data_IF_753118063611
#
_entry.id   IF_753118063611
#
_cell.length_a   1.000
_cell.length_b   1.000
_cell.length_c   1.000
_cell.angle_alpha   90.00
_cell.angle_beta   90.00
_cell.angle_gamma   90.00
#
_symmetry.space_group_name_H-M   'P 1'
#
loop_
_entity.id
_entity.type
_entity.pdbx_description
1 polymer ?
#
# COMPACT_ATOMS: atom_id res chain seq x y z
N UNK A 1 38.49 -8.42 -11.63
CA UNK A 1 36.77 -8.25 -11.54
C UNK A 1 36.08 -7.91 -10.54
N UNK A 2 35.37 -6.72 -10.45
CA UNK A 2 34.76 -5.90 -9.87
C UNK A 2 33.15 -5.92 -9.75
N UNK A 3 32.53 -5.62 -8.60
CA UNK A 3 31.34 -5.97 -8.11
C UNK A 3 30.27 -5.42 -9.25
N UNK A 4 30.91 -4.57 -10.80
CA UNK A 4 30.17 -3.82 -11.53
C UNK A 4 30.02 -4.76 -12.97
N UNK A 5 31.53 -5.81 -12.61
CA UNK A 5 31.30 -6.39 -14.06
C UNK A 5 30.00 -8.27 -13.96
N UNK A 6 29.58 -7.97 -12.77
CA UNK A 6 28.36 -8.53 -12.69
C UNK A 6 27.24 -8.43 -14.30
N UNK A 7 26.60 -9.59 -14.40
CA UNK A 7 25.81 -9.26 -15.87
C UNK A 7 23.95 -9.99 -14.92
N UNK A 8 23.69 -9.39 -16.13
CA UNK A 8 22.48 -10.07 -15.43
C UNK A 8 21.81 -11.38 -15.37
N UNK A 9 22.69 -12.27 -16.33
CA UNK A 9 22.78 -13.81 -16.40
C UNK A 9 23.39 -14.02 -15.31
N UNK A 10 24.49 -13.63 -14.70
CA UNK A 10 24.97 -14.08 -13.08
C UNK A 10 23.48 -14.04 -11.80
N UNK A 11 23.10 -13.07 -12.32
CA UNK A 11 21.78 -12.64 -11.05
C UNK A 11 21.09 -13.84 -11.65
N UNK A 12 20.63 -13.84 -12.28
CA UNK A 12 20.09 -14.95 -12.68
C UNK A 12 20.10 -16.32 -12.14
N UNK A 13 21.22 -16.91 -12.58
CA UNK A 13 21.76 -18.27 -12.17
C UNK A 13 22.29 -18.00 -10.73
N UNK A 14 22.34 -17.31 -10.31
CA UNK A 14 22.62 -17.09 -8.46
C UNK A 14 20.79 -17.01 -7.92
N UNK A 15 19.83 -16.40 -8.33
CA UNK A 15 18.31 -16.50 -7.81
C UNK A 15 18.20 -18.08 -8.33
N UNK A 16 18.70 -19.06 -9.30
CA UNK A 16 18.04 -20.15 -9.66
C UNK A 16 18.61 -21.01 -8.50
N UNK A 17 20.05 -20.86 -8.50
CA UNK A 17 20.57 -21.72 -7.28
C UNK A 17 19.68 -22.11 -5.68
N UNK A 18 19.34 -20.15 -5.51
CA UNK A 18 18.77 -20.18 -4.57
C UNK A 18 17.75 -20.44 -4.24
N UNK A 19 17.05 -20.92 -5.41
CA UNK A 19 15.37 -21.27 -5.51
C UNK A 19 15.72 -23.25 -5.21
N UNK A 20 16.71 -23.67 -5.85
CA UNK A 20 17.40 -24.58 -5.65
C UNK A 20 17.47 -25.67 -4.52
N UNK A 21 18.23 -24.71 -3.78
CA UNK A 21 18.82 -24.88 -2.25
C UNK A 21 18.15 -24.71 -1.63
N UNK A 22 17.31 -23.67 -1.47
CA UNK A 22 16.36 -22.94 -0.63
C UNK A 22 17.17 -22.06 0.44
N UNK A 23 16.28 -20.58 0.67
CA UNK A 23 17.17 -20.06 1.59
C UNK A 23 18.41 -20.03 2.45
N UNK A 24 17.96 -20.92 3.52
CA UNK A 24 18.84 -21.19 4.59
C UNK A 24 19.65 -22.23 4.13
N UNK A 25 19.90 -22.82 3.16
CA UNK A 25 21.37 -23.26 2.67
C UNK A 25 21.90 -22.70 1.66
N UNK A 26 21.22 -21.84 0.96
CA UNK A 26 22.30 -20.51 0.29
C UNK A 26 22.97 -19.82 1.65
N UNK A 27 22.16 -19.17 2.01
CA UNK A 27 22.71 -18.21 2.85
C UNK A 27 23.72 -19.05 3.51
N UNK A 28 23.58 -20.06 4.44
CA UNK A 28 24.59 -20.60 5.08
C UNK A 28 26.02 -20.84 3.48
N UNK A 29 25.65 -21.32 2.71
CA UNK A 29 26.93 -21.86 1.63
C UNK A 29 27.64 -20.49 1.47
N UNK A 30 26.76 -19.27 0.99
CA UNK A 30 27.72 -17.76 1.15
C UNK A 30 28.01 -16.88 2.28
N UNK A 31 27.61 -17.63 3.17
CA UNK A 31 28.11 -17.05 4.58
C UNK A 31 27.12 -15.64 4.60
N UNK A 32 26.27 -15.24 4.24
CA UNK A 32 25.39 -14.57 4.16
C UNK A 32 24.33 -14.62 5.79
N UNK A 33 23.37 -13.37 5.89
CA UNK A 33 22.49 -13.47 7.12
C UNK A 33 21.32 -12.89 6.10
N UNK A 34 20.33 -13.07 6.41
CA UNK A 34 19.12 -13.04 6.13
C UNK A 34 18.63 -11.34 6.07
N UNK A 35 18.21 -10.76 4.79
CA UNK A 35 18.01 -9.26 4.80
C UNK A 35 17.11 -9.36 5.04
N UNK A 36 16.75 -8.00 6.39
CA UNK A 36 15.91 -7.50 6.58
C UNK A 36 14.76 -6.16 5.86
N UNK A 37 15.57 -5.50 5.50
CA UNK A 37 15.15 -3.42 4.86
C UNK A 37 15.02 -3.84 3.11
N UNK A 38 16.37 -4.94 2.56
CA UNK A 38 16.34 -4.56 1.47
C UNK A 38 16.40 -5.74 0.40
N UNK A 39 15.37 -6.31 -0.43
CA UNK A 39 15.40 -7.57 -1.15
C UNK A 39 15.30 -7.08 -2.66
N UNK A 40 16.33 -7.78 -3.49
CA UNK A 40 16.33 -8.47 -4.71
C UNK A 40 14.43 -8.99 -5.28
N UNK A 41 13.61 -8.30 -5.64
CA UNK A 41 12.56 -8.73 -6.45
C UNK A 41 12.13 -9.48 -7.94
N UNK A 42 12.01 -10.41 -7.61
CA UNK A 42 12.31 -11.25 -9.13
C UNK A 42 11.42 -12.67 -9.35
N UNK A 43 10.55 -12.66 -10.60
CA UNK A 43 9.67 -13.46 -10.69
C UNK A 43 8.71 -13.94 -9.79
N UNK A 44 8.44 -12.58 -9.37
CA UNK A 44 7.08 -12.71 -8.10
C UNK A 44 7.46 -13.20 -6.58
N UNK A 45 9.05 -13.32 -6.39
CA UNK A 45 10.06 -13.60 -5.50
C UNK A 45 10.71 -12.59 -5.00
N UNK A 46 11.32 -13.09 -3.11
CA UNK A 46 11.82 -12.01 -2.87
C UNK A 46 13.31 -12.84 -2.55
N UNK A 47 14.40 -12.19 -2.75
CA UNK A 47 15.37 -12.90 -2.44
C UNK A 47 16.79 -11.56 -1.90
N UNK A 48 17.27 -12.35 -0.90
CA UNK A 48 18.47 -11.76 0.05
C UNK A 48 19.42 -10.95 -1.20
N UNK A 49 19.00 -9.40 -1.18
CA UNK A 49 19.25 -9.22 -2.59
C UNK A 49 21.06 -9.07 -2.18
N UNK A 50 21.98 -8.44 -1.26
CA UNK A 50 23.16 -9.02 -0.92
C UNK A 50 23.95 -10.46 -1.74
N UNK A 51 23.14 -11.48 -1.15
CA UNK A 51 23.81 -12.67 -1.27
C UNK A 51 23.19 -12.87 -2.69
N UNK A 52 22.40 -12.57 -3.36
CA UNK A 52 22.30 -12.69 -4.37
C UNK A 52 23.64 -11.60 -5.62
N UNK A 53 23.85 -10.92 -5.10
CA UNK A 53 25.01 -9.86 -5.49
C UNK A 53 26.30 -11.04 -5.38
N UNK A 54 26.12 -10.93 -3.99
CA UNK A 54 27.52 -11.56 -3.87
C UNK A 54 27.88 -13.53 -4.89
N UNK A 55 26.93 -14.35 -4.63
CA UNK A 55 26.96 -15.26 -4.82
C UNK A 55 27.23 -15.21 -6.73
N UNK A 56 26.13 -14.12 -7.73
CA UNK A 56 26.74 -13.87 -8.95
C UNK A 56 27.88 -13.34 -9.30
N UNK A 57 28.86 -12.86 -8.46
CA UNK A 57 30.27 -12.52 -8.57
C UNK A 57 31.18 -13.80 -9.06
N UNK A 58 30.52 -14.93 -8.52
CA UNK A 58 30.83 -16.13 -8.51
C UNK A 58 30.67 -16.64 -10.04
N UNK A 59 29.91 -16.27 -10.67
CA UNK A 59 29.12 -16.83 -12.21
C UNK A 59 29.92 -15.53 -13.02
N UNK A 60 30.69 -14.77 -13.04
CA UNK A 60 31.05 -13.87 -14.05
C UNK A 60 32.16 -14.17 -15.28
N UNK A 61 32.86 -15.32 -14.65
CA UNK A 61 33.81 -16.15 -15.12
C UNK A 61 34.14 -17.53 -13.94
N UNK A 62 34.57 -18.87 -15.25
CA UNK A 62 34.53 -20.05 -14.57
C UNK A 62 36.17 -19.92 -13.45
N UNK A 63 36.79 -18.86 -13.07
CA UNK A 63 37.93 -18.93 -11.92
C UNK A 63 37.39 -17.40 -10.95
N UNK A 64 36.21 -16.79 -11.31
CA UNK A 64 35.69 -16.00 -10.42
C UNK A 64 35.34 -16.89 -9.05
N UNK A 65 35.85 -16.16 -7.58
CA UNK A 65 34.62 -16.35 -6.33
C UNK A 65 33.75 -15.66 -6.13
N UNK A 66 33.10 -16.56 -5.38
CA UNK A 66 31.79 -15.81 -4.62
C UNK A 66 32.03 -14.39 -3.54
N UNK A 67 31.71 -12.98 -3.68
CA UNK A 67 31.84 -12.37 -2.46
C UNK A 67 31.12 -12.74 -0.88
N UNK A 68 31.61 -12.55 -0.09
CA UNK A 68 31.50 -12.34 1.16
C UNK A 68 31.29 -11.32 1.62
N UNK A 69 30.26 -11.35 2.88
CA UNK A 69 29.76 -9.85 2.91
C UNK A 69 30.59 -9.13 3.73
N UNK A 70 31.92 -9.23 3.80
CA UNK A 70 33.11 -8.14 4.34
C UNK A 70 33.80 -7.65 2.90
N UNK A 71 34.00 -8.55 2.11
CA UNK A 71 34.20 -7.90 0.78
C UNK A 71 33.34 -6.48 -0.07
N UNK A 72 32.29 -6.36 0.45
CA UNK A 72 31.51 -5.38 -0.13
C UNK A 72 32.34 -3.94 0.29
N UNK A 73 32.26 -2.83 -0.23
CA UNK A 73 33.39 -1.60 -0.41
C UNK A 73 32.29 -0.51 0.12
N UNK A 74 31.26 -0.54 -0.71
CA UNK A 74 30.37 0.16 -0.51
C UNK A 74 28.76 0.00 0.28
N UNK A 75 28.87 -1.43 0.75
CA UNK A 75 27.80 -1.77 1.91
C UNK A 75 26.21 -1.98 0.60
N UNK A 76 25.45 -1.57 1.57
CA UNK A 76 24.00 -1.78 1.20
C UNK A 76 23.86 -1.20 -0.39
N UNK A 77 24.36 0.59 -0.47
CA UNK A 77 23.74 1.29 -1.29
C UNK A 77 24.58 0.69 -2.82
N UNK A 78 25.32 0.39 -2.69
CA UNK A 78 26.52 -0.43 -4.02
C UNK A 78 25.77 -1.50 -4.62
N UNK A 79 25.09 -2.12 -3.70
CA UNK A 79 24.31 -3.50 -3.86
C UNK A 79 23.25 -2.94 -4.75
N UNK A 80 22.43 -2.06 -3.90
CA UNK A 80 21.12 -1.68 -4.60
C UNK A 80 21.21 -0.99 -5.82
N UNK A 81 22.52 -0.13 -5.86
CA UNK A 81 22.43 0.10 -7.47
C UNK A 81 22.97 -0.70 -8.97
N UNK A 82 23.84 -1.68 -8.70
CA UNK A 82 24.47 -2.94 -9.20
C UNK A 82 22.66 -3.53 -9.66
N UNK A 83 22.21 -4.29 -9.15
CA UNK A 83 21.08 -4.74 -9.42
C UNK A 83 19.72 -3.61 -10.19
N UNK A 84 19.62 -2.25 -9.67
CA UNK A 84 18.86 -1.67 -10.27
C UNK A 84 19.61 -1.08 -11.58
N UNK A 85 20.94 -1.05 -11.93
CA UNK A 85 21.54 -1.20 -13.24
C UNK A 85 21.44 -1.73 -14.53
N UNK A 86 21.23 -3.45 -13.90
CA UNK A 86 20.97 -4.55 -14.49
C UNK A 86 19.01 -4.63 -14.92
N UNK A 87 18.49 -3.36 -14.07
CA UNK A 87 17.14 -3.76 -14.62
C UNK A 87 16.36 -4.64 -13.68
N UNK A 88 17.10 -4.53 -12.38
CA UNK A 88 16.09 -5.72 -11.26
C UNK A 88 15.82 -4.39 -10.09
N UNK A 89 14.30 -5.08 -9.55
CA UNK A 89 14.07 -4.19 -8.80
C UNK A 89 14.71 -4.43 -7.54
N UNK A 90 15.36 -3.45 -6.98
CA UNK A 90 15.02 -3.66 -5.43
C UNK A 90 14.08 -2.97 -4.25
N UNK A 91 13.32 -3.98 -3.66
CA UNK A 91 12.64 -3.36 -2.61
C UNK A 91 12.64 -3.53 -1.05
N UNK A 92 12.77 -2.01 -0.54
CA UNK A 92 12.40 -1.60 0.66
C UNK A 92 11.55 -1.86 1.63
N UNK A 93 11.74 -2.72 2.36
CA UNK A 93 10.88 -2.73 3.46
C UNK A 93 9.84 -4.24 2.70
N UNK A 94 10.38 -5.33 2.37
CA UNK A 94 9.57 -6.57 2.04
C UNK A 94 8.36 -7.26 3.06
N UNK A 95 7.28 -7.82 2.73
CA UNK A 95 6.36 -8.33 3.12
C UNK A 95 7.56 -9.48 4.22
N UNK A 96 7.31 -9.63 5.63
CA UNK A 96 7.73 -10.29 6.33
C UNK A 96 7.72 -11.65 5.74
N UNK A 97 8.71 -12.96 5.86
CA UNK A 97 9.19 -14.16 5.74
C UNK A 97 8.28 -15.16 5.96
N UNK A 98 7.27 -14.57 7.14
CA UNK A 98 6.09 -15.56 7.97
C UNK A 98 5.60 -14.57 8.38
N UNK A 99 4.04 -15.13 7.92
CA UNK A 99 3.19 -13.91 8.74
C UNK A 99 3.09 -13.75 10.13
N UNK A 100 2.43 -12.63 10.73
CA UNK A 100 2.76 -12.51 12.29
C UNK A 100 1.05 -13.66 12.43
N UNK A 101 1.10 -13.21 14.19
CA UNK A 101 0.29 -14.23 15.07
C UNK A 101 -1.19 -13.44 14.71
N UNK A 102 -2.30 -14.20 15.00
CA UNK A 102 -3.52 -14.09 15.37
C UNK A 102 -3.81 -12.99 16.37
N UNK A 103 -4.36 -12.11 16.25
CA UNK A 103 -4.44 -10.94 17.24
C UNK A 103 -6.22 -11.32 17.86
N UNK A 104 -6.69 -10.97 19.08
CA UNK A 104 -8.31 -11.42 19.34
C UNK A 104 -9.05 -10.60 19.10
N UNK A 105 -9.01 -9.56 18.23
CA UNK A 105 -10.18 -9.34 16.93
C UNK A 105 -10.11 -10.14 15.89
N UNK A 106 -9.27 -10.33 15.21
CA UNK A 106 -9.37 -11.77 14.04
C UNK A 106 -9.59 -12.71 14.77
N UNK A 107 -9.47 -13.26 15.94
CA UNK A 107 -10.26 -14.68 16.10
C UNK A 107 -11.54 -14.56 17.02
N UNK A 108 -11.88 -13.23 17.29
CA UNK A 108 -13.41 -12.97 17.41
C UNK A 108 -14.27 -12.77 16.55
N UNK A 109 -13.91 -12.33 15.25
CA UNK A 109 -14.28 -12.18 14.08
C UNK A 109 -14.70 -13.39 13.21
N UNK A 110 -13.37 -14.52 13.48
CA UNK A 110 -13.10 -16.03 13.01
C UNK A 110 -14.30 -16.30 13.28
N UNK A 111 -14.04 -16.88 15.51
CA UNK A 111 -15.33 -17.20 15.85
C UNK A 111 -16.76 -17.47 15.63
N UNK A 112 -16.74 -15.95 15.36
CA UNK A 112 -18.18 -15.20 15.75
C UNK A 112 -18.91 -15.92 14.17
N UNK A 113 -18.22 -16.09 12.95
CA UNK A 113 -18.89 -16.19 11.61
C UNK A 113 -18.37 -17.76 11.70
N UNK A 114 -17.48 -18.76 12.36
CA UNK A 114 -17.38 -20.44 12.76
C UNK A 114 -19.16 -20.27 13.18
N UNK A 115 -19.24 -20.13 14.66
CA UNK A 115 -20.89 -19.99 15.45
C UNK A 115 -22.01 -19.72 14.49
N UNK A 116 -21.99 -19.13 13.13
CA UNK A 116 -23.25 -18.20 12.68
C UNK A 116 -23.50 -19.55 10.94
N UNK A 117 -22.56 -20.44 11.04
CA UNK A 117 -22.05 -21.18 9.83
C UNK A 117 -22.18 -22.34 10.10
N UNK A 118 -21.75 -23.28 11.52
CA UNK A 118 -21.12 -24.54 11.77
C UNK A 118 -22.62 -25.03 11.81
N UNK A 119 -22.65 -26.45 11.14
CA UNK A 119 -21.66 -27.55 11.07
C UNK A 119 -20.98 -27.18 9.38
N UNK A 120 -22.03 -26.27 8.91
CA UNK A 120 -21.22 -26.03 7.39
C UNK A 120 -21.09 -24.95 6.86
N UNK A 121 -19.60 -24.73 7.28
CA UNK A 121 -18.93 -23.61 6.53
C UNK A 121 -18.73 -23.13 5.20
N UNK A 122 -18.89 -21.85 4.97
CA UNK A 122 -19.26 -21.64 3.26
C UNK A 122 -17.57 -21.90 3.28
N UNK A 123 -17.74 -22.13 1.74
CA UNK A 123 -16.24 -23.00 0.60
C UNK A 123 -15.34 -21.84 0.66
N UNK A 124 -13.89 -21.88 -0.15
CA UNK A 124 -12.85 -20.61 0.27
C UNK A 124 -13.08 -20.03 -0.96
N UNK A 125 -14.15 -20.05 -1.60
CA UNK A 125 -14.08 -18.73 -2.98
C UNK A 125 -15.76 -18.76 -2.83
N UNK A 126 -16.50 -18.60 -1.75
CA UNK A 126 -18.03 -18.30 -1.35
C UNK A 126 -17.60 -16.81 -0.96
N UNK A 127 -18.11 -15.86 -1.77
CA UNK A 127 -18.48 -14.23 -1.61
C UNK A 127 -18.55 -14.00 0.61
N UNK A 128 -19.56 -14.96 1.03
CA UNK A 128 -19.00 -14.60 2.33
C UNK A 128 -17.61 -14.82 3.59
N UNK A 129 -17.44 -15.77 2.91
CA UNK A 129 -15.87 -15.99 3.21
C UNK A 129 -14.87 -15.03 3.33
N UNK A 130 -15.11 -14.55 1.77
CA UNK A 130 -14.24 -13.81 0.74
C UNK A 130 -14.19 -12.41 1.77
N UNK A 131 -15.41 -11.53 2.22
CA UNK A 131 -15.86 -10.79 3.17
C UNK A 131 -15.26 -11.61 4.25
N UNK A 132 -15.42 -12.49 4.81
CA UNK A 132 -15.07 -12.42 6.46
C UNK A 132 -13.60 -12.27 6.47
N UNK A 133 -12.88 -12.70 5.44
CA UNK A 133 -10.90 -12.67 5.15
C UNK A 133 -10.72 -11.37 4.97
N UNK A 134 -11.22 -10.13 4.21
CA UNK A 134 -11.42 -9.29 3.82
C UNK A 134 -11.25 -8.35 5.31
N UNK A 135 -12.57 -8.25 5.83
CA UNK A 135 -12.34 -7.96 7.17
C UNK A 135 -10.96 -8.08 8.45
N UNK A 136 -11.14 -9.33 8.62
CA UNK A 136 -9.79 -10.05 9.00
C UNK A 136 -8.61 -9.48 8.59
N UNK A 137 -8.39 -8.90 7.34
CA UNK A 137 -7.30 -8.45 7.08
C UNK A 137 -7.25 -7.28 7.26
N UNK A 138 -8.52 -6.20 7.12
CA UNK A 138 -8.53 -4.84 7.66
C UNK A 138 -8.46 -4.47 9.18
N UNK A 139 -9.01 -5.69 10.23
CA UNK A 139 -8.34 -5.72 11.80
C UNK A 139 -7.31 -5.71 11.83
N UNK A 140 -6.44 -6.65 11.12
CA UNK A 140 -4.58 -6.55 11.57
C UNK A 140 -4.16 -5.65 10.64
N UNK A 141 -4.55 -4.57 9.58
CA UNK A 141 -3.98 -3.63 8.86
C UNK A 141 -3.91 -2.49 10.50
N UNK A 142 -4.92 -2.36 10.76
CA UNK A 142 -5.65 -1.37 11.65
C UNK A 142 -4.53 -1.60 13.07
N UNK A 143 -3.85 -2.53 13.18
CA UNK A 143 -2.89 -3.18 14.05
C UNK A 143 -1.40 -2.69 13.65
N UNK A 144 -1.08 -2.19 12.62
CA UNK A 144 -0.09 -2.33 11.93
C UNK A 144 0.56 -3.57 11.35
N UNK A 145 -0.05 -4.70 11.22
CA UNK A 145 0.24 -5.88 10.69
C UNK A 145 -0.31 -5.54 9.55
N UNK A 146 1.21 -6.98 8.68
CA UNK A 146 1.42 -6.83 7.44
C UNK A 146 2.16 -8.26 7.37
N UNK A 147 1.53 -8.82 6.06
CA UNK A 147 1.74 -9.98 5.81
C UNK A 147 2.60 -10.20 4.46
N UNK A 148 2.43 -11.53 4.17
CA UNK A 148 2.79 -12.47 2.69
C UNK A 148 1.75 -12.54 1.52
N UNK A 149 1.40 -13.02 0.88
CA UNK A 149 0.87 -13.11 -0.29
C UNK A 149 -0.35 -14.68 0.20
N UNK A 150 0.40 -14.93 1.70
CA UNK A 150 -0.99 -15.78 2.33
C UNK A 150 -1.76 -15.09 3.82
N UNK A 151 -1.36 -13.83 3.83
CA UNK A 151 -1.66 -12.83 4.73
C UNK A 151 -3.38 -13.09 4.38
N UNK A 152 -3.80 -13.59 5.74
CA UNK A 152 -5.60 -13.18 5.85
C UNK A 152 -6.34 -13.36 4.40
N UNK A 153 -5.59 -14.30 3.90
CA UNK A 153 -6.46 -14.60 2.59
C UNK A 153 -7.36 -15.65 2.77
N UNK A 154 -8.22 -15.91 1.74
CA UNK A 154 -9.80 -17.18 2.12
C UNK A 154 -9.31 -18.52 2.43
N UNK A 155 -8.14 -18.55 1.87
CA UNK A 155 -7.34 -19.77 2.19
C UNK A 155 -7.14 -20.44 3.99
N UNK A 156 -6.19 -19.59 4.19
CA UNK A 156 -5.94 -19.38 5.52
C UNK A 156 -6.86 -18.93 6.79
N UNK A 157 -7.81 -17.93 5.88
CA UNK A 157 -8.95 -18.06 7.15
C UNK A 157 -10.13 -18.59 7.06
N UNK A 158 -9.61 -19.82 5.73
CA UNK A 158 -10.63 -21.12 6.09
C UNK A 158 -10.31 -22.02 7.30
N UNK A 159 -8.74 -22.09 6.71
CA UNK A 159 -7.88 -23.24 7.71
C UNK A 159 -7.71 -22.58 9.19
N UNK A 160 -8.15 -22.05 9.39
CA UNK A 160 -8.41 -21.09 10.96
C UNK A 160 -9.79 -21.58 11.58
N UNK A 161 -10.92 -21.39 10.62
CA UNK A 161 -12.30 -22.02 10.66
C UNK A 161 -12.20 -23.36 11.00
N UNK A 162 -11.06 -24.19 10.30
CA UNK A 162 -11.31 -25.80 10.32
C UNK A 162 -10.86 -26.04 11.83
N UNK A 163 -9.76 -25.34 12.22
CA UNK A 163 -9.42 -25.64 13.87
C UNK A 163 -10.06 -25.49 14.74
N UNK A 164 -11.67 -24.91 14.76
CA UNK A 164 -12.30 -24.65 15.81
C UNK A 164 -12.81 -25.84 15.88
N UNK A 165 -13.29 -26.61 14.79
CA UNK A 165 -13.80 -28.04 15.11
C UNK A 165 -13.63 -28.82 16.44
N UNK A 166 -12.02 -28.29 16.59
CA UNK A 166 -11.83 -29.15 17.55
C UNK A 166 -12.19 -28.59 18.79
N UNK A 167 -13.13 -27.01 19.33
CA UNK A 167 -13.44 -26.57 20.16
C UNK A 167 -14.79 -26.60 20.31
N UNK A 168 -15.43 -27.41 19.21
CA UNK A 168 -17.01 -27.16 19.48
C UNK A 168 -17.36 -29.05 19.56
N UNK A 169 -18.39 -28.65 20.59
CA UNK A 169 -18.81 -29.65 21.37
C UNK A 169 -20.00 -31.02 20.31
N UNK A 170 -20.30 -30.22 19.33
CA UNK A 170 -21.15 -30.48 18.58
C UNK A 170 -20.78 -30.85 16.79
N UNK A 171 -19.34 -30.99 17.05
CA UNK A 171 -19.02 -31.05 15.52
C UNK A 171 -18.54 -33.08 15.84
N UNK A 172 -19.31 -33.22 15.35
CA UNK A 172 -18.87 -34.94 15.11
C UNK A 172 -17.96 -35.68 14.37
N UNK A 173 -17.34 -34.52 13.45
CA UNK A 173 -15.94 -35.46 12.31
C UNK A 173 -14.47 -35.08 13.16
N UNK A 174 -13.71 -35.97 12.12
CA UNK A 174 -12.36 -35.91 12.51
C UNK A 174 -11.58 -34.32 12.12
N UNK A 175 -11.95 -33.87 13.09
CA UNK A 175 -11.14 -32.11 13.25
C UNK A 175 -9.25 -32.05 12.50
N UNK A 176 -8.96 -31.12 12.17
CA UNK A 176 -7.78 -30.93 11.80
C UNK A 176 -7.47 -30.00 12.70
N UNK A 177 -6.03 -29.98 12.73
CA UNK A 177 -5.03 -29.06 13.15
C UNK A 177 -4.66 -29.53 14.85
N UNK A 178 -4.59 -28.03 15.77
CA UNK A 178 -4.07 -27.79 17.14
C UNK A 178 -4.67 -26.65 17.45
N UNK A 179 -6.00 -26.06 18.37
CA UNK A 179 -6.15 -25.06 18.97
C UNK A 179 -5.09 -24.04 19.76
N UNK A 180 -4.96 -22.75 19.18
CA UNK A 180 -3.84 -21.91 20.62
C UNK A 180 -4.88 -21.74 21.39
N UNK A 181 -3.55 -21.45 22.56
CA UNK A 181 -4.13 -20.91 24.08
C UNK A 181 -5.57 -19.11 23.93
N UNK A 182 -5.00 -18.84 22.74
CA UNK A 182 -5.79 -17.55 21.91
C UNK A 182 -7.00 -17.92 21.85
N UNK A 183 -7.11 -18.94 20.99
CA UNK A 183 -8.83 -19.35 20.11
C UNK A 183 -9.52 -19.98 20.98
N UNK A 184 -8.66 -21.01 22.33
CA UNK A 184 -9.60 -21.14 23.29
C UNK A 184 -9.91 -20.29 24.19
N UNK A 185 -9.75 -19.64 25.01
CA UNK A 185 -9.73 -17.87 25.42
C UNK A 185 -11.11 -17.48 24.66
N UNK A 186 -10.97 -17.41 23.82
CA UNK A 186 -12.12 -16.33 23.09
C UNK A 186 -12.77 -17.26 22.56
N UNK A 187 -12.76 -19.01 22.24
CA UNK A 187 -14.05 -19.71 22.21
C UNK A 187 -15.01 -19.77 23.69
N UNK A 188 -14.54 -19.62 24.87
CA UNK A 188 -14.98 -19.40 26.44
C UNK A 188 -16.04 -18.59 26.36
N UNK A 189 -16.04 -17.69 25.24
CA UNK A 189 -17.04 -16.49 25.42
C UNK A 189 -18.11 -16.76 25.40
N UNK A 190 -19.31 -16.10 26.09
CA UNK A 190 -20.99 -16.19 25.64
C UNK A 190 -20.86 -15.54 24.58
N UNK A 191 -22.23 -16.08 23.49
CA UNK A 191 -22.54 -15.39 22.30
C UNK A 191 -22.71 -13.90 22.71
N UNK A 192 -23.04 -13.57 23.65
CA UNK A 192 -23.18 -11.75 23.60
C UNK A 192 -21.83 -10.79 23.72
N UNK A 193 -21.30 -11.49 24.63
CA UNK A 193 -19.44 -11.10 24.84
C UNK A 193 -18.65 -11.29 23.30
N UNK A 194 -19.26 -12.10 22.78
CA UNK A 194 -18.45 -12.50 21.37
C UNK A 194 -19.22 -11.52 20.50
N UNK A 195 -20.30 -11.51 20.18
CA UNK A 195 -20.83 -10.56 19.36
C UNK A 195 -20.90 -8.77 19.70
N UNK A 196 -20.48 -8.77 21.22
CA UNK A 196 -20.53 -7.19 21.44
C UNK A 196 -18.69 -7.17 21.22
N UNK A 197 -17.34 -8.04 20.92
CA UNK A 197 -15.78 -7.90 20.63
C UNK A 197 -16.30 -7.64 18.92
N UNK A 198 -16.95 -8.71 18.60
CA UNK A 198 -16.90 -8.67 17.28
C UNK A 198 -17.46 -7.39 16.31
N UNK A 199 -18.51 -6.53 16.88
CA UNK A 199 -19.20 -5.75 16.16
C UNK A 199 -18.35 -4.64 17.06
N UNK A 200 -17.74 -4.01 18.27
CA UNK A 200 -16.86 -3.29 18.19
C UNK A 200 -15.52 -3.64 17.28
N UNK A 201 -15.19 -4.54 16.67
CA UNK A 201 -13.97 -4.56 15.90
C UNK A 201 -14.82 -3.66 14.38
N UNK A 202 -16.29 -4.29 13.87
CA UNK A 202 -16.54 -4.02 12.39
C UNK A 202 -16.98 -2.09 12.81
N UNK A 203 -17.28 -1.71 14.02
CA UNK A 203 -17.54 -0.16 13.81
C UNK A 203 -16.01 0.69 13.50
N UNK A 204 -15.32 0.18 14.66
CA UNK A 204 -14.00 0.12 14.36
C UNK A 204 -12.95 0.11 12.56
N UNK A 205 -13.28 -1.34 11.91
CA UNK A 205 -13.28 -0.99 10.57
C UNK A 205 -13.54 -0.30 9.94
N UNK A 206 -15.00 -0.07 10.12
CA UNK A 206 -16.25 0.65 9.37
C UNK A 206 -15.54 2.23 9.77
N UNK A 207 -14.77 2.70 10.65
CA UNK A 207 -14.57 4.19 10.52
C UNK A 207 -12.58 4.18 10.18
N UNK A 208 -12.13 2.99 10.08
CA UNK A 208 -10.73 3.21 9.75
C UNK A 208 -11.00 3.20 7.86
N UNK A 209 -12.01 2.13 7.33
CA UNK A 209 -12.18 2.70 5.93
C UNK A 209 -12.49 3.85 5.41
N UNK A 210 -13.50 4.43 6.46
CA UNK A 210 -14.04 6.03 6.13
C UNK A 210 -13.06 7.03 6.16
N UNK A 211 -11.73 6.90 7.36
CA UNK A 211 -10.75 7.99 7.00
C UNK A 211 -9.86 7.56 6.93
N UNK A 212 -8.89 6.14 6.00
CA UNK A 212 -7.82 5.88 6.56
C UNK A 212 -7.02 5.56 7.60
N UNK A 213 -7.61 6.23 9.28
CA UNK A 213 -6.79 5.96 10.40
C UNK A 213 -6.59 5.07 11.46
N UNK A 214 -5.91 4.64 11.73
CA UNK A 214 -5.99 3.50 12.88
C UNK A 214 -5.87 4.32 14.30
N UNK A 215 -7.04 4.05 15.05
CA UNK A 215 -7.89 4.37 16.00
C UNK A 215 -6.43 3.97 16.95
N UNK A 216 -5.50 5.30 17.73
CA UNK A 216 -4.83 5.21 18.50
C UNK A 216 -5.43 5.04 19.68
N UNK A 217 -5.38 4.32 20.47
CA UNK A 217 -5.43 4.71 22.17
C UNK A 217 -4.56 5.82 23.00
N UNK A 218 -5.42 6.61 22.70
CA UNK A 218 -4.81 8.20 23.48
C UNK A 218 -4.92 8.17 24.52
N UNK A 219 -3.48 8.71 25.29
CA UNK A 219 -3.76 8.76 26.56
C UNK A 219 -4.08 9.73 27.17
N UNK A 220 -4.81 9.82 28.30
CA UNK A 220 -5.63 10.65 29.14
C UNK A 220 -4.69 11.61 28.97
N UNK A 221 -5.43 13.17 28.95
CA UNK A 221 -4.51 14.20 28.99
C UNK A 221 -4.18 14.84 30.55
N UNK A 222 -2.95 15.47 30.41
CA UNK A 222 -2.32 15.76 31.93
C UNK A 222 -2.78 17.11 32.11
N UNK A 223 -3.49 18.00 31.57
CA UNK A 223 -4.20 19.35 31.27
C UNK A 223 -5.56 19.44 31.84
N UNK A 224 -5.87 19.82 32.87
CA UNK A 224 -6.81 20.05 33.48
C UNK A 224 -8.18 20.73 32.61
N UNK A 225 -7.76 21.66 31.89
CA UNK A 225 -8.61 22.44 31.04
C UNK A 225 -8.95 21.86 30.07
N UNK A 226 -8.17 20.85 29.07
CA UNK A 226 -8.81 19.61 28.57
C UNK A 226 -9.50 18.51 28.87
N UNK A 227 -9.50 18.06 30.37
CA UNK A 227 -10.24 17.01 30.81
C UNK A 227 -11.85 17.41 30.86
N UNK A 228 -11.52 18.81 31.33
CA UNK A 228 -12.84 19.79 31.25
C UNK A 228 -13.58 20.11 30.09
N UNK A 229 -13.14 20.06 29.16
CA UNK A 229 -13.03 19.88 27.40
C UNK A 229 -13.77 18.73 27.19
N UNK A 230 -13.53 17.91 27.06
CA UNK A 230 -13.04 16.53 26.64
C UNK A 230 -14.66 15.39 27.18
N UNK A 231 -14.91 16.50 28.66
CA UNK A 231 -15.59 15.75 29.70
C UNK A 231 -16.79 16.89 29.18
N UNK A 232 -17.17 17.71 28.81
CA UNK A 232 -18.40 18.62 28.27
C UNK A 232 -18.98 17.87 27.86
N UNK A 233 -20.66 18.50 28.18
CA UNK A 233 -22.23 18.11 27.38
C UNK A 233 -22.01 19.20 26.26
N UNK A 234 -21.35 20.32 26.02
CA UNK A 234 -21.32 21.57 24.43
C UNK A 234 -20.28 19.95 23.46
N UNK A 235 -21.09 19.57 22.69
CA UNK A 235 -20.41 19.19 21.18
C UNK A 235 -18.97 19.69 20.82
N UNK A 236 -19.48 21.21 20.57
CA UNK A 236 -18.38 21.85 20.30
C UNK A 236 -17.09 21.66 21.30
N UNK A 237 -17.12 22.21 22.28
CA UNK A 237 -16.17 21.82 23.30
C UNK A 237 -16.06 20.67 23.58
N UNK A 238 -16.70 19.34 23.59
CA UNK A 238 -15.81 18.16 23.26
C UNK A 238 -14.94 18.02 22.33
N UNK A 239 -15.66 17.99 21.37
CA UNK A 239 -14.53 17.82 20.04
C UNK A 239 -13.43 19.29 20.12
N UNK A 240 -13.28 20.22 20.45
CA UNK A 240 -12.28 21.01 20.67
C UNK A 240 -11.18 20.22 21.94
N UNK A 241 -11.73 20.19 22.71
CA UNK A 241 -10.69 19.11 23.47
C UNK A 241 -10.22 18.44 22.61
N UNK A 242 -10.98 16.91 22.32
CA UNK A 242 -10.02 15.73 21.79
C UNK A 242 -9.35 16.36 20.32
N UNK A 243 -9.69 16.88 19.52
CA UNK A 243 -8.67 17.94 18.68
C UNK A 243 -7.26 18.14 18.97
N UNK A 244 -7.46 19.10 20.33
CA UNK A 244 -5.92 20.17 20.61
C UNK A 244 -5.68 18.41 21.56
N UNK A 245 -5.96 17.50 21.92
CA UNK A 245 -5.41 16.49 22.59
C UNK A 245 -4.46 15.61 21.65
N UNK A 246 -5.37 15.41 20.91
CA UNK A 246 -4.85 14.48 19.04
C UNK A 246 -3.42 15.13 18.71
N UNK A 247 -3.50 16.61 18.77
CA UNK A 247 -2.46 17.44 18.41
C UNK A 247 -1.24 17.60 19.41
N UNK A 248 -1.17 16.91 20.71
CA UNK A 248 -0.60 17.14 21.90
C UNK A 248 0.29 15.99 21.75
N UNK A 249 -0.36 14.59 21.20
CA UNK A 249 0.01 13.43 21.17
C UNK A 249 1.12 13.00 19.88
N UNK A 250 0.89 13.89 19.03
CA UNK A 250 1.36 13.65 17.23
C UNK A 250 2.56 14.75 17.60
N UNK A 251 2.60 15.93 17.98
CA UNK A 251 3.60 16.60 18.16
C UNK A 251 4.75 15.58 19.88
N UNK A 252 4.64 14.56 20.46
CA UNK A 252 5.04 13.72 21.33
C UNK A 252 5.64 12.80 20.58
N UNK A 253 4.92 12.29 19.51
CA UNK A 253 5.50 11.49 18.67
C UNK A 253 6.31 11.88 17.76
N UNK A 254 6.23 13.24 17.26
CA UNK A 254 7.69 13.76 17.14
C UNK A 254 8.57 13.73 17.47
N UNK A 255 8.49 13.68 18.97
CA UNK A 255 9.68 14.01 19.68
C UNK A 255 9.78 16.07 20.17
N UNK A 256 8.73 16.59 19.61
CA UNK A 256 8.28 17.79 19.65
C UNK A 256 7.77 18.42 20.96
N UNK A 257 7.57 19.46 21.72
CA UNK A 257 7.39 19.99 22.83
C UNK A 257 6.11 19.89 22.87
N UNK A 258 5.01 19.21 23.59
CA UNK A 258 3.86 19.06 23.33
C UNK A 258 2.56 19.98 24.14
N UNK A 259 3.44 21.33 24.01
CA UNK A 259 2.67 22.70 24.51
C UNK A 259 1.65 23.35 23.95
N UNK A 260 0.78 23.57 24.42
CA UNK A 260 -0.44 24.28 23.51
C UNK A 260 -0.72 25.56 23.89
N UNK A 261 0.55 26.45 24.26
CA UNK A 261 1.03 27.77 24.47
C UNK A 261 0.04 28.62 25.54
N UNK A 262 -0.90 29.57 24.71
CA UNK A 262 -1.89 30.11 25.07
C UNK A 262 -3.22 29.38 25.37
N UNK A 263 -3.43 28.87 24.62
CA UNK A 263 -4.72 27.95 24.18
C UNK A 263 -5.43 28.02 25.58
N UNK A 264 -4.76 26.74 25.92
CA UNK A 264 -5.82 26.76 27.42
C UNK A 264 -6.03 27.63 28.14
N UNK A 265 -5.27 28.90 28.30
CA UNK A 265 -5.98 30.29 28.90
C UNK A 265 -6.93 30.56 28.27
N UNK A 266 -6.61 30.72 26.90
CA UNK A 266 -7.71 31.48 26.02
C UNK A 266 -9.25 30.86 26.28
N UNK A 267 -8.99 29.76 26.13
CA UNK A 267 -10.39 28.61 26.33
C UNK A 267 -10.93 28.99 27.91
N UNK A 268 -9.69 28.97 28.70
CA UNK A 268 -10.84 29.09 30.29
C UNK A 268 -11.29 30.68 30.54
N UNK A 269 -10.67 31.69 29.48
CA UNK A 269 -11.38 33.24 29.52
C UNK A 269 -12.56 33.64 28.26
N UNK A 270 -12.40 32.53 27.84
CA UNK A 270 -13.71 33.00 26.63
C UNK A 270 -14.22 31.82 25.74
N UNK A 271 -15.36 31.89 25.28
CA UNK A 271 -15.82 30.06 25.03
C UNK A 271 -15.06 29.83 24.01
N UNK A 272 -15.56 28.82 24.14
CA UNK A 272 -14.92 27.90 22.74
C UNK A 272 -14.81 28.18 21.39
N UNK A 273 -15.88 28.57 20.98
CA UNK A 273 -16.57 28.72 20.18
C UNK A 273 -15.95 30.32 19.15
N UNK A 274 -15.96 31.58 20.13
CA UNK A 274 -14.68 32.39 20.02
C UNK A 274 -13.57 32.14 19.97
N UNK A 275 -12.72 31.75 20.22
CA UNK A 275 -11.68 31.10 20.20
C UNK A 275 -11.33 30.26 18.65
N UNK A 276 -12.48 29.61 18.45
CA UNK A 276 -12.45 28.68 17.14
C UNK A 276 -12.42 29.80 15.71
N UNK A 277 -13.47 30.94 16.17
CA UNK A 277 -13.77 31.92 15.30
C UNK A 277 -12.61 32.62 15.22
N UNK A 278 -12.08 33.18 16.12
CA UNK A 278 -10.51 33.66 15.74
C UNK A 278 -9.49 33.32 15.47
N UNK A 279 -9.52 31.88 15.66
CA UNK A 279 -8.50 31.01 14.77
C UNK A 279 -8.45 30.62 13.43
N UNK A 280 -10.02 30.72 13.34
CA UNK A 280 -10.41 30.11 11.66
C UNK A 280 -10.20 31.65 11.00
N UNK A 281 -10.40 32.46 11.74
CA UNK A 281 -10.01 33.78 10.59
C UNK A 281 -8.73 34.38 10.52
N UNK A 282 -7.90 34.42 11.79
CA UNK A 282 -6.60 34.50 11.68
C UNK A 282 -5.04 33.77 10.39
N UNK A 283 -6.11 32.46 10.27
CA UNK A 283 -5.24 31.51 9.77
C UNK A 283 -4.15 31.34 10.64
N UNK A 284 -3.89 30.95 11.95
CA UNK A 284 -3.74 30.50 13.04
C UNK A 284 -2.65 29.02 12.64
N UNK A 285 -1.50 29.16 12.89
CA UNK A 285 -1.20 27.69 12.69
C UNK A 285 -1.06 26.42 13.47
N UNK A 286 -2.01 26.35 13.88
CA UNK A 286 -2.84 25.61 15.30
C UNK A 286 -2.14 23.99 14.86
N UNK A 287 -2.47 23.49 14.25
CA UNK A 287 -3.20 22.41 13.41
C UNK A 287 -1.93 22.05 12.06
N UNK A 288 -1.55 22.78 11.23
CA UNK A 288 -1.04 22.06 10.27
C UNK A 288 0.33 21.33 10.35
N UNK A 289 0.78 21.14 11.58
CA UNK A 289 1.43 20.09 11.66
C UNK A 289 1.46 18.88 11.66
N UNK A 290 -0.03 18.33 12.11
CA UNK A 290 -0.56 17.29 12.30
C UNK A 290 -1.37 16.66 11.32
N UNK A 291 -0.62 16.63 10.35
CA UNK A 291 -1.82 16.37 9.01
C UNK A 291 -2.14 14.78 8.53
N UNK A 292 -1.84 13.86 10.10
CA UNK A 292 -2.59 12.99 9.93
C UNK A 292 -3.85 11.97 10.84
N UNK A 293 -4.60 13.42 11.36
CA UNK A 293 -5.89 12.79 12.02
C UNK A 293 -6.89 13.75 11.65
N UNK A 294 -6.85 14.55 10.14
CA UNK A 294 -8.03 15.21 9.66
C UNK A 294 -8.62 16.01 10.61
N UNK A 295 -8.21 16.12 11.84
CA UNK A 295 -9.10 17.17 13.09
C UNK A 295 -8.44 18.31 12.89
N UNK A 296 -9.08 19.60 13.09
CA UNK A 296 -9.14 20.95 12.67
C UNK A 296 -9.82 21.82 13.42
N UNK A 297 -9.18 23.43 13.31
CA UNK A 297 -10.34 23.96 13.57
C UNK A 297 -11.52 23.88 12.79
N UNK A 298 -10.89 24.43 11.53
CA UNK A 298 -12.17 23.93 10.45
C UNK A 298 -12.96 23.23 10.60
N UNK A 299 -12.82 21.70 10.43
CA UNK A 299 -13.18 20.41 11.00
C UNK A 299 -14.21 20.78 11.76
N UNK A 300 -14.33 21.45 12.82
CA UNK A 300 -14.89 21.48 13.80
C UNK A 300 -16.27 22.72 13.48
N UNK A 301 -15.67 23.36 12.90
CA UNK A 301 -16.88 24.38 12.12
C UNK A 301 -17.84 23.96 10.98
N UNK A 302 -17.32 22.81 10.20
CA UNK A 302 -18.01 22.37 9.64
C UNK A 302 -18.90 20.67 10.01
N UNK A 303 -18.82 20.44 11.34
CA UNK A 303 -19.00 19.33 12.30
C UNK A 303 -20.35 20.36 12.75
N UNK A 304 -19.80 21.85 13.41
CA UNK A 304 -20.95 22.20 13.59
C UNK A 304 -21.77 23.54 13.06
N UNK A 305 -22.11 23.52 11.84
CA UNK A 305 -21.77 24.91 11.36
C UNK A 305 -23.46 25.83 11.83
N UNK A 306 -24.08 25.49 12.39
CA UNK A 306 -25.33 26.00 13.36
C UNK A 306 -24.11 27.03 14.64
N UNK A 307 -23.53 26.40 14.58
CA UNK A 307 -22.95 27.24 15.96
C UNK A 307 -21.84 28.63 15.57
N UNK A 308 -21.50 28.40 14.17
CA UNK A 308 -20.35 29.65 14.19
C UNK A 308 -20.84 30.66 12.91
N UNK A 309 -20.01 31.52 12.54
CA UNK A 309 -21.03 32.95 11.74
C UNK A 309 -20.57 32.08 10.36
N UNK A 310 -21.26 33.13 9.20
CA UNK A 310 -21.22 32.35 7.94
C UNK A 310 -20.13 32.56 7.25
N UNK A 311 -19.17 33.86 7.54
CA UNK A 311 -17.60 34.00 6.86
C UNK A 311 -17.04 32.98 8.00
N UNK A 312 -17.02 32.34 8.56
CA UNK A 312 -16.31 31.33 9.64
C UNK A 312 -16.25 30.10 8.67
N UNK A 313 -17.45 29.95 8.37
CA UNK A 313 -18.28 28.50 8.03
C UNK A 313 -17.13 28.73 6.59
N UNK A 314 -17.57 30.04 5.56
CA UNK A 314 -16.74 29.81 4.41
C UNK A 314 -15.33 29.77 4.35
N UNK A 315 -14.92 30.23 5.36
CA UNK A 315 -13.48 30.03 5.44
C UNK A 315 -12.76 28.36 5.68
N UNK A 316 -13.28 28.10 6.74
CA UNK A 316 -13.56 26.73 6.80
C UNK A 316 -13.55 25.56 5.81
N UNK A 317 -14.48 25.94 5.10
CA UNK A 317 -15.20 25.13 3.51
C UNK A 317 -13.74 25.30 2.93
N UNK A 318 -13.02 26.54 2.61
CA UNK A 318 -12.41 26.70 1.44
C UNK A 318 -11.07 25.92 1.81
N UNK A 319 -10.74 26.22 2.93
CA UNK A 319 -9.24 25.94 3.55
C UNK A 319 -9.59 24.14 3.66
N UNK A 320 -10.50 23.70 3.71
CA UNK A 320 -10.43 21.96 4.00
C UNK A 320 -10.73 21.49 2.52
N UNK A 321 -11.03 22.35 1.70
CA UNK A 321 -10.99 22.00 0.58
C UNK A 321 -9.28 22.17 -0.76
N UNK A 322 -9.17 22.81 -0.12
CA UNK A 322 -7.56 23.11 -0.51
C UNK A 322 -6.49 22.07 0.70
N UNK A 323 -6.81 22.16 1.34
CA UNK A 323 -6.48 20.80 2.54
C UNK A 323 -6.41 19.55 1.55
N UNK A 324 -7.68 18.74 0.94
CA UNK A 324 -7.75 17.95 0.72
C UNK A 324 -7.16 17.75 -0.86
N UNK A 325 -6.87 19.08 -1.46
CA UNK A 325 -6.52 19.08 -2.74
C UNK A 325 -5.37 18.34 -2.92
N UNK A 326 -4.40 19.33 -1.64
CA UNK A 326 -2.99 18.79 -1.23
C UNK A 326 -2.43 17.92 -0.93
N UNK A 327 -3.33 17.02 -0.49
CA UNK A 327 -3.39 15.61 0.44
C UNK A 327 -2.69 14.95 -1.25
N UNK A 328 -1.24 14.22 -0.60
CA UNK A 328 -0.98 13.26 -1.22
C UNK A 328 -2.03 11.68 -1.63
N UNK A 329 -2.08 11.35 -2.36
CA UNK A 329 -3.03 9.88 -3.00
C UNK A 329 -2.03 8.73 -4.08
N UNK A 330 -2.41 8.08 -3.52
CA UNK A 330 -1.56 7.11 -4.32
C UNK A 330 -2.58 6.09 -5.46
N UNK A 331 -4.38 6.49 -5.46
CA UNK A 331 -4.88 6.45 -6.52
C UNK A 331 -4.11 7.79 -7.96
N UNK A 332 -4.19 7.11 -8.94
CA UNK A 332 -4.19 7.83 -10.32
C UNK A 332 -5.36 8.47 -10.83
N UNK A 333 -6.13 8.23 -10.53
CA UNK A 333 -7.54 9.07 -11.25
C UNK A 333 -7.74 10.08 -10.15
N UNK A 334 -7.85 10.07 -8.77
CA UNK A 334 -8.07 11.11 -7.99
C UNK A 334 -7.05 12.01 -7.80
N UNK A 335 -5.44 11.60 -8.38
CA UNK A 335 -4.48 12.24 -8.27
C UNK A 335 -4.59 13.27 -9.47
N UNK A 336 -4.85 13.02 -10.77
CA UNK A 336 -5.25 13.41 -11.79
C UNK A 336 -6.31 15.03 -11.90
N UNK A 337 -7.61 14.18 -10.96
CA UNK A 337 -8.39 15.41 -10.38
C UNK A 337 -8.41 16.20 -9.83
N UNK A 338 -7.24 16.25 -9.13
CA UNK A 338 -6.80 17.10 -7.92
C UNK A 338 -5.94 18.02 -8.59
N UNK A 339 -4.61 17.78 -9.74
CA UNK A 339 -4.24 18.60 -10.13
C UNK A 339 -4.75 19.39 -11.28
N UNK A 340 -5.99 18.78 -12.02
CA UNK A 340 -6.75 19.93 -12.69
C UNK A 340 -7.49 21.12 -11.87
N UNK A 341 -7.84 20.51 -10.54
CA UNK A 341 -8.01 21.30 -9.98
C UNK A 341 -7.33 22.35 -9.07
N UNK A 342 -6.03 22.04 -8.59
CA UNK A 342 -4.63 22.73 -8.47
C UNK A 342 -4.21 23.84 -9.76
N UNK A 343 -4.37 23.19 -10.85
CA UNK A 343 -3.83 23.92 -11.86
C UNK A 343 -5.02 25.63 -11.94
N UNK A 344 -5.97 25.64 -11.89
CA UNK A 344 -6.95 26.07 -11.80
C UNK A 344 -7.11 27.18 -10.61
N UNK A 345 -6.09 27.14 -9.73
CA UNK A 345 -5.58 27.99 -8.42
C UNK A 345 -4.18 28.31 -8.25
N UNK A 346 -3.79 29.27 -9.37
CA UNK A 346 -2.12 29.41 -9.30
C UNK A 346 -1.38 30.16 -8.05
N UNK A 347 -2.06 30.49 -7.41
CA UNK A 347 -1.67 30.70 -5.70
C UNK A 347 -0.60 29.25 -4.96
N UNK A 348 -1.83 28.44 -5.20
CA UNK A 348 -1.76 27.15 -4.84
C UNK A 348 -0.12 26.26 -4.89
N UNK A 349 0.51 26.81 -6.28
CA UNK A 349 1.82 26.65 -6.90
C UNK A 349 2.38 27.80 -7.36
N UNK A 350 2.48 28.83 -6.91
CA UNK A 350 3.30 30.41 -6.78
C UNK A 350 4.68 29.92 -6.40
N UNK A 351 4.79 29.16 -5.47
CA UNK A 351 6.03 28.32 -5.11
C UNK A 351 7.01 27.14 -5.63
N UNK A 352 7.23 26.59 -5.38
CA UNK A 352 7.95 25.02 -5.27
C UNK A 352 7.71 24.95 -4.51
N UNK A 353 7.04 23.27 -4.38
CA UNK A 353 6.41 22.61 -3.05
C UNK A 353 7.69 22.27 -2.75
N UNK A 354 7.84 21.49 -1.08
CA UNK A 354 9.00 21.17 -0.25
C UNK A 354 8.83 19.63 -0.67
N UNK A 355 7.87 19.05 -1.31
CA UNK A 355 8.07 17.85 -2.00
C UNK A 355 7.69 16.68 -0.56
N UNK A 356 8.01 15.51 -0.83
CA UNK A 356 8.83 14.57 0.20
C UNK A 356 10.02 13.98 -0.29
N UNK A 357 10.96 13.74 0.34
CA UNK A 357 12.47 13.15 0.03
C UNK A 357 12.24 11.29 0.66
N UNK A 358 10.80 10.98 1.11
CA UNK A 358 11.17 9.67 1.33
C UNK A 358 9.56 9.26 0.96
N UNK A 359 8.73 9.11 -0.32
CA UNK A 359 7.59 8.82 -0.12
C UNK A 359 7.24 7.48 0.04
N UNK A 360 6.42 7.65 0.84
CA UNK A 360 5.47 6.31 1.17
C UNK A 360 5.08 5.57 -0.27
N UNK A 361 5.50 3.57 -0.17
CA UNK A 361 5.82 2.83 -1.39
C UNK A 361 4.12 2.35 -0.40
N UNK A 362 3.26 1.95 -1.56
CA UNK A 362 2.13 1.24 -1.73
C UNK A 362 2.08 -0.22 -1.94
N UNK A 363 1.72 -1.18 -2.10
CA UNK A 363 1.92 -2.57 -2.91
C UNK A 363 0.86 -2.33 -3.36
N UNK A 364 0.83 -2.32 -4.72
CA UNK A 364 -0.34 -2.37 -5.64
C UNK A 364 -0.48 -3.50 -6.04
N UNK A 365 -1.69 -4.56 -5.96
CA UNK A 365 -1.63 -5.67 -6.30
C UNK A 365 -2.38 -5.50 -7.87
N UNK A 366 -1.45 -5.54 -8.66
CA UNK A 366 -1.91 -5.90 -9.93
C UNK A 366 -2.43 -7.56 -10.60
N UNK A 367 -3.03 -7.85 -11.34
CA UNK A 367 -3.07 -8.63 -12.34
C UNK A 367 -1.84 -8.87 -13.45
N UNK A 368 -1.11 -9.96 -13.33
CA UNK A 368 0.11 -10.44 -14.32
C UNK A 368 -0.86 -11.26 -15.47
N UNK A 369 -0.41 -11.04 -17.03
CA UNK A 369 -0.80 -11.74 -17.46
C UNK A 369 0.41 -12.76 -18.16
N UNK A 370 0.43 -14.15 -18.12
CA UNK A 370 1.57 -14.65 -18.88
C UNK A 370 1.37 -14.67 -20.53
N UNK A 371 2.59 -14.17 -20.49
CA UNK A 371 2.80 -14.01 -22.21
C UNK A 371 3.34 -14.75 -22.60
N UNK A 372 3.40 -14.68 -24.39
CA UNK A 372 4.43 -15.99 -25.50
C UNK A 372 5.13 -15.69 -25.66
N UNK A 373 6.49 -15.90 -25.31
CA UNK A 373 7.71 -14.78 -25.73
C UNK A 373 7.62 -14.98 -27.08
N UNK A 374 6.97 -15.69 -27.81
CA UNK A 374 7.23 -15.72 -29.11
C UNK A 374 6.94 -15.14 -30.46
N UNK A 375 5.01 -14.69 -29.24
CA UNK A 375 4.56 -13.89 -30.17
C UNK A 375 4.74 -12.08 -29.62
N UNK A 376 5.80 -11.92 -29.01
CA UNK A 376 6.42 -10.86 -28.22
C UNK A 376 7.44 -10.61 -29.53
N UNK A 377 8.36 -11.86 -29.71
CA UNK A 377 9.29 -11.55 -30.26
C UNK A 377 8.82 -11.76 -32.06
N UNK A 378 8.40 -12.45 -32.34
CA UNK A 378 8.07 -12.47 -34.04
C UNK A 378 6.56 -10.65 -33.95
N UNK A 379 6.16 -10.30 -33.55
CA UNK A 379 5.28 -8.75 -33.48
C UNK A 379 6.91 -7.53 -33.39
N UNK A 380 8.21 -7.72 -33.09
CA UNK A 380 9.11 -7.00 -33.31
C UNK A 380 10.06 -7.32 -34.41
N UNK A 381 9.84 -8.40 -34.35
CA UNK A 381 10.41 -9.09 -35.77
C UNK A 381 9.97 -8.24 -37.29
N UNK A 382 8.60 -8.53 -36.89
CA UNK A 382 7.47 -8.26 -37.87
C UNK A 382 7.55 -6.71 -38.44
N UNK A 383 7.69 -6.17 -36.80
CA UNK A 383 7.37 -4.50 -36.95
C UNK A 383 9.29 -4.00 -37.49
N UNK A 384 9.98 -4.66 -37.05
CA UNK A 384 11.44 -4.30 -38.17
C UNK A 384 12.15 -2.61 -37.52
N UNK A 385 11.69 -2.31 -36.36
CA UNK A 385 12.26 -0.94 -36.23
C UNK A 385 11.22 0.12 -36.90
N UNK A 386 10.33 -0.23 -37.33
CA UNK A 386 9.28 1.01 -37.61
C UNK A 386 8.01 0.85 -37.08
N UNK A 387 7.20 1.68 -36.29
CA UNK A 387 6.03 1.73 -35.39
C UNK A 387 5.02 1.43 -36.75
N UNK A 388 4.21 0.18 -36.14
CA UNK A 388 2.60 -0.19 -37.01
C UNK A 388 1.56 0.68 -37.20
N UNK A 389 1.49 1.92 -36.24
CA UNK A 389 0.77 2.79 -35.76
C UNK A 389 0.88 3.96 -36.66
N UNK A 390 2.09 4.62 -36.62
CA UNK A 390 2.34 5.96 -37.12
C UNK A 390 3.79 6.15 -37.93
N UNK A 391 4.02 4.84 -38.27
CA UNK A 391 5.01 4.15 -39.46
C UNK A 391 6.50 5.22 -39.31
N UNK A 392 6.57 5.64 -37.97
CA UNK A 392 7.78 6.16 -38.15
C UNK A 392 8.71 5.57 -37.22
N UNK A 393 10.05 5.83 -37.39
CA UNK A 393 11.46 4.79 -37.02
C UNK A 393 11.37 4.85 -35.22
N UNK A 394 11.63 3.75 -35.02
CA UNK A 394 11.81 3.61 -33.57
C UNK A 394 12.56 4.73 -32.21
N UNK A 395 12.55 5.37 -31.32
CA UNK A 395 13.10 6.36 -31.42
C UNK A 395 14.00 6.04 -30.33
N UNK A 396 14.45 5.35 -29.91
CA UNK A 396 15.79 4.79 -30.53
C UNK A 396 16.54 3.34 -30.01
N UNK A 397 17.61 2.86 -29.83
CA UNK A 397 18.32 1.08 -30.19
C UNK A 397 18.12 1.06 -28.89
N UNK A 398 18.35 -0.34 -28.33
CA UNK A 398 18.67 -0.88 -27.45
C UNK A 398 20.03 -1.17 -26.94
N UNK A 399 20.80 -1.55 -26.08
CA UNK A 399 22.51 -1.60 -25.87
C UNK A 399 22.55 -2.58 -26.64
N UNK A 400 21.69 -3.39 -26.80
CA UNK A 400 22.11 -4.86 -28.11
C UNK A 400 21.97 -4.48 -29.48
N UNK A 401 21.47 -2.80 -29.65
CA UNK A 401 21.44 -2.49 -30.87
C UNK A 401 20.07 -2.81 -31.65
N UNK A 402 19.21 -3.51 -31.11
CA UNK A 402 18.13 -3.23 -31.57
C UNK A 402 17.18 -2.41 -31.49
N UNK A 403 15.91 -2.05 -32.09
CA UNK A 403 15.36 -0.75 -32.24
C UNK A 403 14.04 -1.16 -30.71
N UNK A 404 14.11 -0.25 -30.35
CA UNK A 404 13.17 -0.07 -29.06
C UNK A 404 11.36 0.24 -29.52
N UNK A 405 10.82 -0.95 -29.85
CA UNK A 405 9.44 -0.91 -29.61
C UNK A 405 8.62 -1.34 -28.04
N UNK A 406 7.50 -1.29 -28.01
CA UNK A 406 6.62 -1.78 -27.35
C UNK A 406 5.90 -2.86 -27.59
N UNK A 407 5.90 -3.88 -27.64
CA UNK A 407 4.39 -5.05 -27.87
C UNK A 407 3.03 -4.34 -27.64
N UNK A 408 2.00 -4.34 -27.83
CA UNK A 408 0.40 -3.58 -27.36
C UNK A 408 -0.16 -4.75 -28.30
N UNK A 409 -1.04 -5.24 -27.16
CA UNK A 409 -2.50 -6.05 -27.86
C UNK A 409 -3.76 -5.27 -27.67
N UNK A 410 -4.40 -5.05 -29.10
CA UNK A 410 -4.58 -4.17 -29.56
C UNK A 410 -6.24 -4.14 -28.91
N UNK A 411 -6.69 -5.68 -28.45
CA UNK A 411 -7.93 -5.88 -27.87
C UNK A 411 -6.82 -6.23 -26.32
N UNK A 412 -7.17 -5.34 -25.13
CA UNK A 412 -6.24 -5.80 -24.25
C UNK A 412 -6.64 -6.91 -23.83
N UNK A 413 -5.75 -7.80 -22.33
CA UNK A 413 -5.30 -9.33 -22.04
C UNK A 413 -6.57 -8.93 -20.86
N UNK A 414 -6.37 -7.57 -20.58
CA UNK A 414 -7.52 -7.56 -19.21
C UNK A 414 -9.03 -7.59 -19.68
N UNK A 415 -9.32 -7.46 -20.74
CA UNK A 415 -10.62 -7.67 -21.66
C UNK A 415 -10.76 -8.76 -22.61
N UNK A 416 -9.96 -9.37 -21.75
CA UNK A 416 -10.26 -10.99 -22.65
C UNK A 416 -9.57 -11.25 -24.25
N UNK A 417 -9.13 -10.11 -24.47
CA UNK A 417 -7.85 -10.24 -25.69
C UNK A 417 -6.78 -11.26 -25.72
N UNK A 418 -7.00 -12.25 -26.90
CA UNK A 418 -6.11 -13.07 -27.35
C UNK A 418 -4.50 -12.71 -27.43
N UNK A 419 -3.35 -13.66 -26.83
CA UNK A 419 -2.12 -13.58 -26.56
C UNK A 419 -1.39 -14.06 -28.28
N UNK A 420 -2.01 -13.02 -29.37
CA UNK A 420 -1.69 -13.75 -30.62
C UNK A 420 -0.54 -12.58 -31.65
N UNK A 421 -0.30 -13.09 -32.80
CA UNK A 421 0.46 -12.05 -33.69
C UNK A 421 -0.69 -11.07 -34.48
N UNK A 422 -2.06 -11.80 -34.34
CA UNK A 422 -2.72 -11.09 -34.79
C UNK A 422 -3.23 -9.13 -33.98
N UNK A 423 -3.60 -10.18 -32.83
CA UNK A 423 -3.83 -8.70 -31.93
C UNK A 423 -2.65 -8.28 -31.17
N UNK A 424 -1.77 -8.65 -31.59
CA UNK A 424 -0.07 -8.07 -31.40
C UNK A 424 0.43 -7.02 -32.05
N UNK A 425 0.90 -5.82 -31.75
CA UNK A 425 1.71 -4.99 -32.44
C UNK A 425 2.76 -4.00 -31.85
N UNK A 426 3.58 -4.27 -33.39
CA UNK A 426 5.23 -3.48 -32.22
C UNK A 426 4.55 -1.87 -32.64
N UNK A 427 4.53 -0.95 -31.41
CA UNK A 427 4.47 0.56 -31.02
C UNK A 427 5.53 1.35 -30.60
N UNK A 428 5.65 2.76 -30.90
CA UNK A 428 6.60 3.38 -30.17
C UNK A 428 5.96 3.95 -28.59
N UNK A 429 6.75 4.18 -27.61
CA UNK A 429 6.11 4.39 -26.35
C UNK A 429 5.25 5.34 -26.70
N UNK A 430 5.28 6.84 -27.68
CA UNK A 430 3.95 8.11 -27.72
C UNK A 430 2.69 6.63 -28.35
N UNK A 431 2.95 6.20 -29.33
CA UNK A 431 1.30 5.37 -29.60
C UNK A 431 1.11 4.33 -28.70
N UNK A 432 1.89 3.57 -27.93
CA UNK A 432 1.70 2.94 -26.80
C UNK A 432 0.77 3.58 -26.20
N UNK A 433 1.10 4.81 -25.01
CA UNK A 433 0.40 5.19 -24.09
C UNK A 433 -1.08 6.32 -24.98
N UNK A 434 -0.85 6.66 -26.28
CA UNK A 434 -2.19 6.86 -26.44
C UNK A 434 -3.23 6.13 -26.95
N UNK A 435 -2.81 4.94 -27.51
CA UNK A 435 -3.73 3.80 -27.44
C UNK A 435 -4.60 3.36 -25.78
N UNK A 436 -3.58 3.72 -24.65
CA UNK A 436 -4.50 3.26 -23.47
C UNK A 436 -5.08 4.71 -23.20
N UNK A 437 -5.09 5.70 -23.48
CA UNK A 437 -4.84 7.37 -22.42
C UNK A 437 -5.54 8.29 -23.41
N UNK A 438 -4.94 8.37 -24.44
CA UNK A 438 -5.99 9.35 -25.78
C UNK A 438 -7.81 9.28 -25.82
N UNK A 439 -8.00 10.42 -26.27
CA UNK A 439 -9.20 10.73 -26.07
C UNK A 439 -10.13 10.20 -27.48
N UNK A 440 -8.95 9.71 -28.42
CA UNK A 440 -9.34 8.97 -29.91
C UNK A 440 -8.45 7.49 -29.75
N UNK A 441 -8.49 6.94 -28.57
CA UNK A 441 -7.99 5.97 -28.73
C UNK A 441 -8.54 4.44 -29.23
N UNK A 442 -10.08 4.64 -28.91
CA UNK A 442 -10.68 3.29 -29.89
C UNK A 442 -10.55 3.53 -31.62
N UNK A 443 -10.49 4.92 -32.30
CA UNK A 443 -10.59 5.44 -33.60
C UNK A 443 -8.81 5.04 -33.75
N UNK A 444 -7.56 5.15 -32.53
CA UNK A 444 -6.50 4.43 -33.02
C UNK A 444 -6.18 2.72 -33.10
N UNK A 445 -6.91 2.50 -31.92
CA UNK A 445 -6.82 1.20 -32.28
C UNK A 445 -7.91 0.27 -33.17
N UNK A 446 -8.68 0.56 -33.64
CA UNK A 446 -9.55 0.96 -35.16
C UNK A 446 -8.60 0.57 -36.53
N UNK A 447 -7.20 1.81 -36.20
CA UNK A 447 -6.75 1.94 -37.23
C UNK A 447 -5.63 0.43 -37.24
N UNK A 448 -5.54 0.85 -36.03
CA UNK A 448 -4.27 -0.23 -36.02
C UNK A 448 -4.31 -1.87 -36.41
N UNK A 449 -5.76 -2.40 -36.18
CA UNK A 449 -6.66 -3.43 -36.10
C UNK A 449 -6.62 -3.17 -38.14
N UNK A 450 -6.37 -2.36 -38.63
CA UNK A 450 -6.91 -2.76 -40.08
C UNK A 450 -5.49 -2.81 -40.84
N UNK A 451 -4.38 -1.45 -39.92
CA UNK A 451 -3.41 -2.21 -40.86
C UNK A 451 -2.81 -3.38 -40.31
N UNK A 452 -2.90 -4.14 -39.28
CA UNK A 452 -2.28 -5.82 -39.44
C UNK A 452 -3.32 -6.61 -39.86
N UNK A 453 -4.27 -6.13 -40.14
CA UNK A 453 -5.08 -7.19 -41.39
C UNK A 453 -4.48 -7.00 -42.67
N UNK A 454 -3.88 -6.07 -43.06
CA UNK A 454 -3.13 -5.80 -44.06
C UNK A 454 -1.50 -6.60 -44.55
N UNK A 455 -1.36 -6.91 -43.17
CA UNK A 455 -0.19 -7.76 -42.98
C UNK A 455 -0.07 -9.02 -43.01
#
# INVERSE_FOLDING_TARGET
MTIHDISFDAIIAACDEYDELGKTQFLRKYGFRTAKTYMLFWNGKFYDSKAILGAAHGYISPNSLPLKSAEFSGGLAETVSVLESLGFEVVSDPPPSSNPNWTEAEVALAIQFYRGHAPKIPGKSSDELISLANEIRTAARMQGLRGNEKFRNADGVYMHLMHFQQLDPNYSGSAIGKSTALEEKIWSYSDKELNRAAEAVRTRISAFEKTGQVEQRIPEPNSAVLKLLIASSDPVESQLGHTLHLWQEAKRNQGKRASLGREPGQIKNSDAVSVIEQRVRSSASGFDEVTSTNESYEKIVIDHPDRFANDVIAIAKARLAEFDLATPTDDREELEAKIKEIILRPYMISEPPAGNPTPRREVSAGFVYVRDPRVVAYTRVRANGICELCAQPAPFKRPDGSHYLETHHVVPLAENGPDTPQNCAGVCPNCHRALHSAENKDHLAKTLMKKLASI
#
